data_IF_956795319858
#
_entry.id   IF_956795319858
#
_cell.length_a   1.000
_cell.length_b   1.000
_cell.length_c   1.000
_cell.angle_alpha   90.00
_cell.angle_beta   90.00
_cell.angle_gamma   90.00
#
_symmetry.space_group_name_H-M   'P 1'
#
loop_
_entity.id
_entity.type
_entity.pdbx_description
1 polymer ?
#
# COMPACT_ATOMS: atom_id res chain seq x y z
N UNK A 1 14.97 38.10 -11.75
CA UNK A 1 14.11 37.12 -12.52
C UNK A 1 14.85 36.71 -13.30
N UNK A 2 14.31 34.89 -13.27
CA UNK A 2 15.29 34.36 -15.05
C UNK A 2 14.29 35.11 -16.10
N UNK A 3 14.56 35.11 -17.40
CA UNK A 3 14.01 35.68 -18.48
C UNK A 3 14.14 34.43 -19.31
N UNK A 4 14.37 33.70 -18.86
CA UNK A 4 13.97 31.95 -19.92
C UNK A 4 14.11 31.23 -19.52
N UNK A 5 13.39 29.81 -19.88
CA UNK A 5 13.91 28.57 -19.36
C UNK A 5 13.88 27.54 -20.59
N UNK A 6 14.49 26.50 -20.29
CA UNK A 6 14.67 25.24 -21.03
C UNK A 6 14.50 24.16 -20.82
N UNK A 7 13.51 23.49 -21.75
CA UNK A 7 12.65 22.12 -20.93
C UNK A 7 13.85 21.09 -21.21
N UNK A 8 13.94 20.29 -20.15
CA UNK A 8 14.88 19.28 -20.65
C UNK A 8 14.24 18.10 -20.44
N UNK A 9 13.20 17.58 -20.16
CA UNK A 9 12.39 16.76 -20.57
C UNK A 9 10.95 16.68 -19.86
N UNK A 10 10.53 16.23 -20.46
CA UNK A 10 8.75 15.83 -20.26
C UNK A 10 8.45 14.54 -20.52
N UNK A 11 7.29 14.19 -19.67
CA UNK A 11 6.72 12.54 -20.03
C UNK A 11 5.34 12.71 -19.71
N UNK A 12 4.45 12.77 -21.20
CA UNK A 12 2.71 13.23 -21.09
C UNK A 12 2.69 11.91 -19.98
N UNK A 13 2.45 10.76 -19.89
CA UNK A 13 2.11 10.01 -19.08
C UNK A 13 1.84 10.36 -17.52
N UNK A 14 3.33 10.53 -16.70
CA UNK A 14 3.95 10.86 -15.59
C UNK A 14 3.20 12.57 -15.63
N UNK A 15 2.51 12.78 -16.81
CA UNK A 15 2.17 14.55 -16.55
C UNK A 15 3.08 15.79 -16.30
N UNK A 16 4.43 15.59 -16.22
CA UNK A 16 5.22 16.53 -15.55
C UNK A 16 5.89 16.89 -16.70
N UNK A 17 6.90 18.19 -16.22
CA UNK A 17 8.03 18.97 -17.63
C UNK A 17 9.29 19.12 -16.24
N UNK A 18 10.21 18.92 -16.77
CA UNK A 18 11.96 19.19 -15.87
C UNK A 18 12.13 20.48 -16.61
N UNK A 19 12.04 21.59 -16.53
CA UNK A 19 12.48 22.66 -16.83
C UNK A 19 14.04 22.88 -16.16
N UNK A 20 14.94 23.79 -16.95
CA UNK A 20 16.07 24.92 -16.41
C UNK A 20 15.77 26.18 -16.80
N UNK A 21 15.93 26.81 -15.33
CA UNK A 21 15.96 28.65 -16.11
C UNK A 21 16.78 28.98 -16.45
N UNK A 22 16.77 29.86 -17.21
CA UNK A 22 17.82 30.60 -18.32
C UNK A 22 18.04 32.04 -17.90
N UNK A 23 19.35 32.64 -18.33
CA UNK A 23 19.21 33.87 -18.00
C UNK A 23 18.25 34.89 -16.58
N UNK A 24 19.09 33.79 -15.61
CA UNK A 24 18.77 34.15 -14.23
C UNK A 24 19.60 35.80 -14.36
N UNK A 25 18.81 36.93 -13.78
CA UNK A 25 19.39 38.50 -14.09
C UNK A 25 20.97 38.77 -13.19
N UNK A 26 21.82 38.94 -13.47
CA UNK A 26 22.69 39.60 -12.29
C UNK A 26 22.02 40.24 -11.23
N UNK A 27 23.04 39.22 -10.08
CA UNK A 27 22.54 39.61 -8.52
C UNK A 27 21.59 39.15 -7.92
N UNK A 28 20.48 38.24 -8.79
CA UNK A 28 19.99 37.40 -8.36
C UNK A 28 20.10 35.93 -7.77
N UNK A 29 20.25 35.64 -6.57
CA UNK A 29 20.40 34.78 -6.16
C UNK A 29 19.08 33.48 -5.87
N UNK A 30 18.89 32.42 -6.53
CA UNK A 30 18.35 31.63 -6.32
C UNK A 30 17.78 30.92 -5.08
N UNK A 31 18.90 30.53 -4.65
CA UNK A 31 19.24 30.49 -3.02
C UNK A 31 18.28 30.82 -2.24
N UNK A 32 18.05 31.27 -2.12
CA UNK A 32 17.58 32.80 -1.65
C UNK A 32 15.72 32.37 -1.35
N UNK A 33 15.14 31.53 -2.56
CA UNK A 33 13.99 31.15 -2.21
C UNK A 33 13.92 29.46 -1.90
N UNK A 34 14.55 28.67 -1.55
CA UNK A 34 14.78 27.44 -1.22
C UNK A 34 14.11 26.49 -2.33
N UNK A 35 14.06 25.33 -1.92
CA UNK A 35 13.31 24.58 -2.32
C UNK A 35 12.86 23.65 -1.66
N UNK A 36 11.96 23.00 -2.56
CA UNK A 36 11.18 21.86 -1.80
C UNK A 36 11.70 20.85 -2.39
N UNK A 37 11.65 19.45 -1.66
CA UNK A 37 12.56 17.85 -2.13
C UNK A 37 11.29 16.99 -1.73
N UNK A 38 11.80 16.18 -2.01
CA UNK A 38 10.24 14.37 -2.11
C UNK A 38 11.58 13.25 -1.06
N UNK A 39 10.49 12.82 -0.67
CA UNK A 39 11.01 11.85 -0.07
C UNK A 39 11.74 11.02 -1.04
N UNK A 40 12.11 9.44 -0.43
CA UNK A 40 12.93 8.34 -1.51
C UNK A 40 11.89 7.14 -0.84
N UNK A 41 10.69 7.38 -0.15
CA UNK A 41 9.82 6.34 0.66
C UNK A 41 8.37 6.90 -0.26
N UNK A 42 7.66 5.59 -0.68
CA UNK A 42 6.38 6.11 -1.30
C UNK A 42 5.35 6.57 -0.18
N UNK A 43 4.20 7.44 -0.75
CA UNK A 43 3.23 7.85 -0.10
C UNK A 43 2.11 6.59 0.32
N UNK A 44 1.84 7.35 2.03
CA UNK A 44 0.83 5.99 2.35
C UNK A 44 -0.80 6.57 2.58
N UNK A 45 -1.36 5.67 2.30
CA UNK A 45 -2.96 5.87 2.24
C UNK A 45 -3.13 6.53 3.63
N UNK A 46 -4.08 7.72 3.72
CA UNK A 46 -4.74 8.32 5.25
C UNK A 46 -3.50 9.28 5.45
N UNK A 47 -2.43 9.31 4.97
CA UNK A 47 -1.23 10.44 5.28
C UNK A 47 -1.93 11.94 5.39
N UNK A 48 -2.05 12.77 5.88
CA UNK A 48 -2.56 14.12 6.23
C UNK A 48 -1.54 14.62 5.13
N UNK A 49 -2.32 15.81 4.09
CA UNK A 49 -1.33 16.81 3.07
C UNK A 49 -1.91 17.87 3.07
N UNK A 50 -1.35 18.57 2.15
CA UNK A 50 -1.74 20.36 1.81
C UNK A 50 -1.07 20.05 0.34
N UNK A 51 -1.55 21.32 -0.69
CA UNK A 51 -0.76 22.03 -1.48
C UNK A 51 -0.72 23.10 -1.68
N UNK A 52 0.70 23.55 -2.27
CA UNK A 52 0.89 24.67 -2.24
C UNK A 52 0.45 25.30 -3.74
N UNK A 53 -0.15 25.85 -3.86
CA UNK A 53 -0.62 26.41 -5.59
C UNK A 53 -0.81 27.62 -5.89
N UNK A 54 -0.84 28.40 -6.78
CA UNK A 54 -1.36 29.03 -7.50
C UNK A 54 -2.64 29.38 -8.76
N UNK A 55 -3.93 28.80 -8.22
CA UNK A 55 -4.78 28.70 -8.78
C UNK A 55 -5.40 29.49 -9.77
N UNK A 56 -5.92 29.23 -10.73
CA UNK A 56 -6.10 30.51 -11.90
C UNK A 56 -5.08 31.85 -12.21
N UNK A 57 -3.65 31.69 -11.62
CA UNK A 57 -2.89 33.20 -11.85
C UNK A 57 -2.96 33.61 -10.35
N UNK A 58 -3.95 33.14 -9.53
CA UNK A 58 -3.97 33.76 -8.01
C UNK A 58 -3.10 34.00 -7.38
N UNK A 59 -2.99 34.65 -6.35
CA UNK A 59 -1.78 34.74 -5.00
C UNK A 59 -1.84 33.71 -4.51
N UNK A 60 -0.52 32.93 -4.10
CA UNK A 60 -0.03 31.93 -3.71
C UNK A 60 -1.55 31.54 -2.42
N UNK A 61 -2.08 30.18 -2.94
CA UNK A 61 -3.10 29.41 -2.01
C UNK A 61 -2.67 28.00 -1.10
N UNK A 62 -2.88 28.32 0.05
CA UNK A 62 -2.64 26.47 0.69
C UNK A 62 -4.04 25.98 0.66
N UNK A 63 -4.10 24.68 0.09
CA UNK A 63 -5.12 23.71 0.66
C UNK A 63 -4.91 22.74 0.74
N UNK A 64 -5.79 22.79 2.24
CA UNK A 64 -5.27 21.85 3.62
C UNK A 64 -6.33 21.49 3.89
N UNK A 65 -7.44 21.71 4.29
CA UNK A 65 -8.86 20.97 4.52
C UNK A 65 -9.69 20.93 3.32
N UNK A 66 -10.46 19.90 3.50
CA UNK A 66 -12.01 19.21 2.79
C UNK A 66 -13.11 20.42 2.88
N UNK A 67 -14.37 19.93 2.52
CA UNK A 67 -15.54 20.60 2.30
C UNK A 67 -15.99 20.32 3.62
N UNK A 68 -15.59 19.46 4.69
CA UNK A 68 -15.94 19.25 5.92
C UNK A 68 -15.59 19.74 7.26
N UNK A 69 -14.05 20.50 6.46
CA UNK A 69 -12.78 21.48 7.33
C UNK A 69 -12.39 20.53 7.87
N UNK A 70 -12.34 18.96 7.71
CA UNK A 70 -11.64 17.85 7.80
C UNK A 70 -10.19 17.99 7.57
N UNK A 71 -8.74 17.43 8.29
CA UNK A 71 -7.91 18.09 7.40
C UNK A 71 -7.38 16.77 5.95
N UNK A 72 -6.67 18.13 4.93
CA UNK A 72 -6.73 17.33 3.37
C UNK A 72 -5.78 15.58 3.87
N UNK A 73 -6.70 15.00 2.91
CA UNK A 73 -5.65 13.65 3.01
C UNK A 73 -5.59 12.84 2.13
N UNK A 74 -4.69 12.11 1.65
CA UNK A 74 -4.49 10.75 0.57
C UNK A 74 -5.55 9.95 1.11
N UNK A 75 -5.76 9.71 -0.15
CA UNK A 75 -7.62 8.14 -0.21
C UNK A 75 -7.48 6.95 -0.82
N UNK A 76 -6.20 7.34 -1.96
CA UNK A 76 -5.57 6.27 -2.41
C UNK A 76 -4.22 6.23 -2.94
N UNK A 77 -3.37 5.32 -2.54
CA UNK A 77 -2.13 5.55 -3.66
C UNK A 77 -2.14 4.45 -4.36
N UNK A 78 -2.82 3.61 -5.00
CA UNK A 78 -2.96 3.21 -6.09
C UNK A 78 -4.07 3.55 -6.89
N UNK A 79 -4.41 4.69 -7.46
CA UNK A 79 -5.40 5.10 -8.22
C UNK A 79 -5.42 5.43 -9.63
N UNK A 80 -5.96 4.35 -10.59
CA UNK A 80 -5.75 4.47 -11.98
C UNK A 80 -7.77 5.05 -12.31
N UNK A 81 -8.06 6.30 -12.22
CA UNK A 81 -9.72 6.48 -13.16
C UNK A 81 -9.58 5.74 -14.07
N UNK A 82 -11.05 4.99 -14.24
CA UNK A 82 -11.63 4.26 -15.30
C UNK A 82 -12.29 5.42 -16.13
N UNK A 83 -11.86 5.57 -17.35
CA UNK A 83 -12.75 6.75 -18.00
C UNK A 83 -12.10 7.49 -19.36
N UNK A 84 -10.83 7.10 -19.14
CA UNK A 84 -10.35 7.79 -20.43
C UNK A 84 -10.27 9.47 -20.71
N UNK A 85 -9.24 9.94 -20.28
CA UNK A 85 -8.82 10.73 -20.40
C UNK A 85 -7.46 11.60 -20.19
N UNK A 86 -7.42 12.90 -19.71
CA UNK A 86 -5.60 13.11 -19.45
C UNK A 86 -5.29 12.77 -18.19
N UNK A 87 -6.48 12.56 -17.01
CA UNK A 87 -5.85 12.02 -15.80
C UNK A 87 -5.91 10.78 -15.84
N UNK A 88 -6.01 9.71 -16.61
CA UNK A 88 -6.28 8.30 -16.87
C UNK A 88 -4.88 7.05 -17.37
N UNK A 89 -3.75 7.90 -17.35
CA UNK A 89 -2.53 7.20 -18.13
C UNK A 89 -1.78 6.06 -17.29
N UNK A 90 -0.89 6.85 -16.01
CA UNK A 90 -0.58 5.63 -14.76
C UNK A 90 -1.64 5.64 -13.08
N UNK A 91 -0.65 4.93 -12.57
CA UNK A 91 -0.93 4.75 -10.81
C UNK A 91 -1.17 6.01 -10.24
N UNK A 92 -1.59 6.71 -10.06
CA UNK A 92 -1.67 7.95 -9.10
C UNK A 92 -1.74 8.06 -7.44
N UNK A 93 -2.02 9.15 -6.73
CA UNK A 93 -2.31 9.64 -5.54
C UNK A 93 -3.64 9.99 -5.65
N UNK A 94 -4.58 9.68 -4.78
CA UNK A 94 -6.05 10.12 -4.89
C UNK A 94 -6.19 10.98 -3.48
N UNK A 95 -6.47 12.24 -3.67
CA UNK A 95 -6.99 13.19 -2.33
C UNK A 95 -8.10 13.96 -2.27
N UNK A 96 -8.19 14.82 -0.98
CA UNK A 96 -9.77 15.34 -0.66
C UNK A 96 -9.15 16.79 -0.61
N UNK A 97 -8.04 17.39 -1.27
CA UNK A 97 -7.88 18.55 -0.94
C UNK A 97 -9.03 19.62 -2.08
N UNK A 98 -9.06 20.81 -1.21
CA UNK A 98 -10.42 21.70 -1.68
C UNK A 98 -9.16 22.41 -2.88
N UNK A 99 -8.68 22.16 -3.96
CA UNK A 99 -7.82 23.04 -5.00
C UNK A 99 -8.60 23.34 -6.29
N UNK A 100 -8.87 24.43 -6.60
CA UNK A 100 -9.24 25.13 -7.63
C UNK A 100 -8.33 25.38 -8.78
N UNK A 101 -9.51 25.62 -9.72
CA UNK A 101 -9.33 25.21 -11.13
C UNK A 101 -7.72 25.73 -11.86
N UNK A 102 -7.10 25.24 -12.20
CA UNK A 102 -5.27 25.75 -12.23
C UNK A 102 -4.22 25.29 -11.20
N UNK A 103 -5.09 25.00 -10.55
CA UNK A 103 -3.67 23.81 -9.60
C UNK A 103 -2.99 23.13 -10.39
N UNK A 104 -2.97 22.65 -11.06
CA UNK A 104 -2.24 21.90 -12.19
C UNK A 104 -1.21 21.83 -11.87
N UNK A 105 0.28 20.89 -11.82
CA UNK A 105 1.47 21.13 -11.30
C UNK A 105 1.93 21.58 -9.61
N UNK A 106 0.63 22.04 -8.74
CA UNK A 106 1.12 22.15 -7.48
C UNK A 106 1.52 21.12 -6.60
N UNK A 107 2.81 21.34 -5.83
CA UNK A 107 3.24 20.10 -4.76
C UNK A 107 2.10 20.10 -3.91
N UNK A 108 2.23 18.41 -3.63
CA UNK A 108 1.37 18.14 -2.62
C UNK A 108 2.52 17.28 -1.72
N UNK A 109 2.44 17.97 -0.68
CA UNK A 109 2.96 18.14 0.62
C UNK A 109 2.77 16.79 2.05
N UNK A 110 3.22 15.98 2.50
CA UNK A 110 2.84 15.96 3.66
C UNK A 110 3.27 16.83 4.99
N UNK A 111 1.88 16.71 6.00
CA UNK A 111 2.25 17.44 7.28
C UNK A 111 3.55 17.19 7.74
N UNK A 112 3.58 15.75 7.93
CA UNK A 112 4.92 15.29 9.12
C UNK A 112 6.06 15.21 8.75
N UNK A 113 6.79 15.91 7.52
CA UNK A 113 7.89 16.27 6.54
C UNK A 113 8.19 17.19 5.71
N UNK A 114 7.02 17.69 5.62
CA UNK A 114 6.82 18.91 4.52
C UNK A 114 7.73 18.44 3.27
N UNK A 115 7.72 17.32 2.81
CA UNK A 115 8.05 16.64 1.74
C UNK A 115 6.81 16.00 0.70
N UNK A 116 7.19 16.67 -1.00
CA UNK A 116 6.33 16.54 -1.38
C UNK A 116 6.63 14.82 -2.14
N UNK A 117 4.88 14.68 -2.10
CA UNK A 117 4.82 13.63 -1.95
C UNK A 117 4.01 13.06 -3.50
N UNK A 118 3.56 13.74 -3.93
CA UNK A 118 3.10 14.21 -4.99
C UNK A 118 2.72 15.64 -6.25
N UNK A 119 2.73 15.46 -7.57
CA UNK A 119 2.00 16.36 -8.56
C UNK A 119 0.53 16.79 -8.84
N UNK A 120 -0.21 17.43 -8.00
CA UNK A 120 -1.29 17.56 -8.11
C UNK A 120 -1.38 18.11 -9.91
N UNK A 121 -2.08 17.14 -10.46
CA UNK A 121 -2.31 17.04 -11.72
C UNK A 121 -3.97 17.30 -12.24
N UNK A 122 -5.01 16.86 -11.94
CA UNK A 122 -6.40 16.45 -12.12
C UNK A 122 -7.03 17.01 -11.34
N UNK A 123 -8.35 17.55 -11.27
CA UNK A 123 -9.31 17.73 -10.67
C UNK A 123 -10.72 17.00 -10.69
N UNK A 124 -11.80 16.29 -10.33
CA UNK A 124 -13.40 15.61 -10.63
C UNK A 124 -12.91 14.41 -11.14
N UNK A 125 -11.57 13.62 -10.71
CA UNK A 125 -11.53 12.32 -10.92
C UNK A 125 -12.80 11.59 -10.19
N UNK A 126 -12.82 10.59 -10.31
CA UNK A 126 -14.10 9.57 -9.68
C UNK A 126 -13.47 8.48 -9.33
N UNK A 127 -14.01 7.87 -7.78
CA UNK A 127 -13.85 6.90 -7.48
C UNK A 127 -15.13 6.28 -6.85
N UNK A 128 -15.59 5.57 -7.65
CA UNK A 128 -17.24 4.69 -6.72
C UNK A 128 -18.27 5.88 -6.63
N UNK A 129 -18.44 6.79 -6.80
CA UNK A 129 -19.21 8.49 -7.01
C UNK A 129 -18.73 9.47 -5.67
N UNK A 130 -17.25 9.34 -5.62
CA UNK A 130 -16.59 10.69 -4.78
C UNK A 130 -16.18 11.07 -5.79
N UNK A 131 -16.19 12.66 -5.84
CA UNK A 131 -14.95 13.22 -6.41
C UNK A 131 -13.99 14.21 -6.05
N UNK A 132 -12.75 13.18 -6.48
CA UNK A 132 -11.83 13.69 -5.81
C UNK A 132 -10.71 14.51 -6.83
N UNK A 133 -9.34 14.46 -6.19
CA UNK A 133 -8.45 15.34 -6.88
C UNK A 133 -7.39 14.24 -7.04
N UNK A 134 -6.31 14.08 -7.72
CA UNK A 134 -5.13 13.30 -8.47
C UNK A 134 -3.69 13.98 -8.46
N UNK A 135 -2.76 13.59 -7.80
CA UNK A 135 -1.49 13.69 -7.69
C UNK A 135 -0.84 12.59 -8.55
N UNK A 136 0.11 12.94 -9.20
CA UNK A 136 0.81 11.88 -9.77
C UNK A 136 2.23 11.49 -8.64
N UNK A 137 2.98 10.55 -8.75
CA UNK A 137 3.30 9.91 -7.78
C UNK A 137 4.79 10.54 -7.71
N UNK A 138 5.34 11.62 -6.86
CA UNK A 138 6.71 11.87 -6.99
C UNK A 138 7.60 10.96 -7.06
N UNK A 139 7.43 9.82 -6.34
CA UNK A 139 8.71 8.58 -6.46
C UNK A 139 8.61 8.16 -7.94
N UNK A 140 7.58 7.99 -8.93
CA UNK A 140 7.63 7.62 -10.35
C UNK A 140 8.23 8.88 -11.31
N UNK A 141 7.88 9.96 -10.64
CA UNK A 141 9.00 10.94 -11.10
C UNK A 141 10.32 11.06 -11.03
N UNK A 142 10.61 10.68 -9.84
CA UNK A 142 12.11 10.44 -9.34
C UNK A 142 13.18 9.55 -10.32
N UNK A 143 12.33 7.91 -10.08
CA UNK A 143 12.50 6.93 -10.49
C UNK A 143 12.60 7.24 -12.21
N UNK A 144 11.92 8.08 -12.82
CA UNK A 144 12.07 8.31 -13.97
C UNK A 144 12.78 9.08 -14.84
N UNK A 145 13.72 10.27 -13.69
CA UNK A 145 14.67 11.22 -13.94
C UNK A 145 15.94 10.23 -13.11
N UNK A 146 15.54 9.84 -12.36
CA UNK A 146 17.27 9.13 -11.69
C UNK A 146 17.65 7.87 -12.93
N UNK A 147 16.87 6.87 -13.11
CA UNK A 147 17.23 6.03 -14.61
C UNK A 147 17.86 6.59 -15.44
N UNK A 148 17.22 8.04 -16.10
CA UNK A 148 18.09 8.97 -17.23
C UNK A 148 19.24 10.15 -16.45
N UNK A 149 19.56 9.66 -15.28
CA UNK A 149 20.60 10.77 -14.55
C UNK A 149 20.25 12.32 -14.49
N UNK A 150 19.04 12.55 -14.96
CA UNK A 150 18.41 13.73 -14.98
C UNK A 150 17.95 14.31 -13.30
N UNK A 151 18.12 13.68 -12.61
CA UNK A 151 17.87 13.70 -11.09
C UNK A 151 18.43 14.88 -10.58
N UNK A 152 17.78 16.23 -10.07
CA UNK A 152 18.88 17.27 -9.63
C UNK A 152 18.97 17.18 -8.67
N UNK A 153 20.09 17.50 -8.04
CA UNK A 153 20.94 17.31 -6.76
C UNK A 153 20.05 17.90 -5.82
N UNK A 154 20.17 17.31 -4.64
CA UNK A 154 19.32 17.41 -3.30
C UNK A 154 17.78 17.13 -3.54
N UNK A 155 17.41 16.71 -4.80
CA UNK A 155 15.90 16.59 -5.01
C UNK A 155 15.17 16.02 -4.13
N UNK A 156 15.71 14.23 -3.59
CA UNK A 156 15.48 13.41 -2.93
C UNK A 156 15.94 13.35 -1.69
N UNK A 157 14.86 13.43 -0.33
CA UNK A 157 15.66 13.20 1.30
C UNK A 157 15.56 11.67 1.37
N UNK A 158 16.64 10.98 1.43
CA UNK A 158 16.52 9.45 2.55
C UNK A 158 16.23 9.55 3.29
N UNK A 159 15.63 9.15 4.07
CA UNK A 159 15.04 8.89 5.84
C UNK A 159 15.94 8.32 5.69
N UNK A 160 17.12 8.16 6.79
CA UNK A 160 18.11 7.61 6.86
C UNK A 160 17.29 7.11 9.07
N UNK A 161 16.74 5.72 8.85
CA UNK A 161 16.57 5.56 9.71
C UNK A 161 17.41 5.24 10.86
N UNK A 162 17.70 5.99 12.07
CA UNK A 162 18.98 6.49 12.70
C UNK A 162 19.59 4.70 13.17
N UNK A 163 20.27 4.18 13.01
CA UNK A 163 21.32 2.65 13.60
C UNK A 163 21.07 2.93 14.63
N UNK A 164 20.57 1.51 15.40
CA UNK A 164 20.11 1.43 17.00
C UNK A 164 22.24 0.19 16.71
N UNK A 165 22.74 1.29 17.91
CA UNK A 165 24.00 0.62 18.47
C UNK A 165 24.71 -0.86 17.89
N UNK A 166 25.87 -0.73 17.13
CA UNK A 166 26.89 -1.91 16.80
C UNK A 166 27.65 -1.88 17.76
N UNK A 167 28.20 -3.19 18.26
CA UNK A 167 29.14 -3.48 18.74
C UNK A 167 30.59 -3.65 17.81
N UNK A 168 31.74 -3.11 18.13
CA UNK A 168 32.82 -3.03 17.50
C UNK A 168 33.98 -4.11 17.14
N UNK A 169 34.64 -3.65 16.07
CA UNK A 169 35.37 -3.75 15.01
C UNK A 169 36.10 -5.00 15.02
N UNK A 170 36.48 -5.26 13.74
CA UNK A 170 37.96 -4.90 12.60
C UNK A 170 38.03 -5.37 11.43
N UNK A 171 39.09 -4.83 10.88
CA UNK A 171 39.44 -3.95 9.53
C UNK A 171 39.67 -5.84 8.30
N UNK A 172 39.84 -4.72 6.72
CA UNK A 172 39.16 -5.83 6.20
C UNK A 172 40.51 -6.42 5.15
N UNK A 173 40.76 -8.04 4.53
CA UNK A 173 41.32 -8.63 3.31
C UNK A 173 40.41 -8.76 2.16
N UNK A 174 41.00 -9.34 1.26
CA UNK A 174 40.14 -9.24 -0.07
C UNK A 174 39.53 -10.83 -0.64
N UNK A 175 38.19 -10.70 -0.89
CA UNK A 175 37.40 -11.47 -1.70
C UNK A 175 38.54 -12.68 -2.98
N UNK A 176 38.22 -13.94 -2.85
CA UNK A 176 38.24 -14.85 -3.93
C UNK A 176 37.21 -15.59 -4.99
N UNK A 177 37.29 -15.46 -5.66
CA UNK A 177 36.47 -15.47 -7.06
C UNK A 177 35.00 -16.33 -7.45
N UNK A 178 33.96 -16.14 -7.64
CA UNK A 178 32.75 -17.18 -7.97
C UNK A 178 33.31 -18.07 -9.12
N UNK A 179 32.82 -19.46 -8.81
CA UNK A 179 32.59 -20.28 -9.63
C UNK A 179 31.23 -20.37 -10.06
N UNK A 180 31.09 -20.44 -11.24
CA UNK A 180 29.20 -21.02 -11.89
C UNK A 180 28.48 -22.23 -11.54
N UNK A 181 26.92 -21.92 -11.28
CA UNK A 181 26.38 -23.25 -11.59
C UNK A 181 26.30 -24.39 -12.28
N UNK A 182 25.57 -25.30 -12.43
CA UNK A 182 23.91 -25.20 -12.00
C UNK A 182 23.55 -26.74 -11.34
N UNK A 183 22.71 -26.53 -10.81
CA UNK A 183 21.20 -27.42 -10.93
C UNK A 183 20.07 -27.14 -10.22
N UNK A 184 18.58 -27.89 -10.48
CA UNK A 184 17.53 -27.11 -9.99
C UNK A 184 16.66 -28.22 -8.55
N UNK A 185 16.99 -27.05 -7.54
CA UNK A 185 16.06 -27.70 -6.37
C UNK A 185 14.37 -27.48 -7.18
N UNK A 186 13.83 -28.34 -6.71
CA UNK A 186 11.96 -28.24 -7.48
C UNK A 186 11.05 -26.59 -6.82
N UNK A 187 11.42 -25.92 -7.91
CA UNK A 187 10.76 -24.26 -7.98
C UNK A 187 9.59 -25.01 -7.20
N UNK A 188 8.67 -24.36 -6.28
CA UNK A 188 8.05 -23.85 -5.90
C UNK A 188 6.64 -23.02 -6.25
N UNK A 189 7.00 -23.04 -7.53
CA UNK A 189 6.61 -22.38 -9.12
C UNK A 189 5.99 -22.77 -9.85
N UNK A 190 4.45 -22.53 -10.76
CA UNK A 190 4.52 -23.45 -11.82
C UNK A 190 5.34 -22.63 -13.01
N UNK A 191 5.93 -23.84 -14.01
CA UNK A 191 7.05 -23.25 -15.50
C UNK A 191 6.24 -21.83 -15.35
N UNK A 192 7.21 -20.78 -15.67
CA UNK A 192 6.83 -19.25 -16.35
C UNK A 192 6.43 -19.63 -17.50
N UNK A 193 5.07 -18.99 -17.59
CA UNK A 193 4.09 -18.34 -18.86
C UNK A 193 4.82 -17.25 -19.41
N UNK A 194 5.33 -17.58 -20.67
CA UNK A 194 5.55 -16.20 -21.30
C UNK A 194 4.28 -15.28 -22.16
N UNK A 195 4.63 -14.08 -21.81
CA UNK A 195 3.83 -13.00 -22.61
C UNK A 195 2.60 -13.18 -22.11
N UNK A 196 2.61 -13.14 -20.68
CA UNK A 196 1.37 -13.40 -20.06
C UNK A 196 1.23 -12.33 -18.49
N UNK A 197 0.40 -11.67 -18.85
CA UNK A 197 -0.38 -10.77 -17.20
C UNK A 197 -1.29 -11.49 -16.60
N UNK A 198 -1.15 -11.00 -15.81
CA UNK A 198 -2.76 -11.37 -14.70
C UNK A 198 -2.92 -10.49 -14.16
N UNK A 199 -4.13 -9.17 -14.87
CA UNK A 199 -4.62 -8.37 -14.30
C UNK A 199 -5.00 -8.00 -12.78
N UNK A 200 -4.31 -6.82 -12.48
CA UNK A 200 -4.57 -6.63 -10.83
C UNK A 200 -4.76 -7.93 -10.09
N UNK A 201 -5.06 -7.06 -8.23
CA UNK A 201 -4.62 -8.19 -6.88
C UNK A 201 -3.40 -8.31 -6.20
N UNK A 202 -2.70 -6.52 -7.55
CA UNK A 202 -1.45 -6.62 -6.58
C UNK A 202 -0.83 -6.09 -5.46
N UNK A 203 -0.30 -6.91 -4.44
CA UNK A 203 0.23 -6.77 -3.17
C UNK A 203 1.62 -5.77 -3.05
N UNK A 204 2.51 -5.90 -3.29
CA UNK A 204 3.30 -5.23 -3.26
C UNK A 204 4.17 -5.77 -4.73
N UNK A 205 5.38 -4.74 -5.38
CA UNK A 205 6.16 -5.13 -6.11
C UNK A 205 7.64 -5.16 -4.94
N UNK A 206 8.57 -6.04 -6.03
CA UNK A 206 9.98 -6.15 -5.74
C UNK A 206 10.98 -6.18 -7.11
N UNK A 207 12.24 -5.43 -7.14
CA UNK A 207 13.19 -5.46 -7.95
C UNK A 207 13.84 -6.78 -8.13
N UNK A 208 13.58 -7.58 -9.40
CA UNK A 208 14.65 -8.77 -9.63
C UNK A 208 14.89 -8.29 -11.58
N UNK A 209 15.98 -8.83 -11.67
CA UNK A 209 16.55 -8.67 -12.98
C UNK A 209 15.96 -10.12 -13.71
N UNK A 210 15.52 -11.04 -13.12
CA UNK A 210 14.87 -11.97 -13.49
C UNK A 210 13.58 -12.47 -13.00
N UNK A 211 12.94 -12.67 -13.89
CA UNK A 211 11.47 -13.54 -13.69
C UNK A 211 11.43 -15.07 -12.51
N UNK A 212 12.81 -15.47 -12.75
CA UNK A 212 13.19 -16.85 -12.01
C UNK A 212 12.93 -16.36 -10.27
N UNK A 213 13.65 -15.05 -10.20
CA UNK A 213 13.73 -14.32 -9.05
C UNK A 213 12.81 -14.27 -8.41
N UNK A 214 11.18 -14.00 -8.75
CA UNK A 214 10.28 -14.03 -8.14
C UNK A 214 9.20 -14.56 -7.33
N UNK A 215 9.82 -15.93 -7.83
CA UNK A 215 9.32 -17.38 -7.14
C UNK A 215 9.33 -17.19 -5.66
N UNK A 216 10.87 -16.68 -5.27
CA UNK A 216 11.11 -17.08 -3.60
C UNK A 216 10.48 -15.60 -3.42
N UNK A 217 10.15 -14.62 -3.90
CA UNK A 217 9.42 -13.30 -3.23
C UNK A 217 7.82 -13.11 -3.30
N UNK A 218 7.76 -13.81 -4.10
CA UNK A 218 6.32 -14.46 -3.98
C UNK A 218 5.98 -15.77 -2.59
N UNK A 219 6.84 -16.28 -2.82
CA UNK A 219 6.89 -17.05 -1.28
C UNK A 219 6.85 -16.60 0.06
N UNK A 220 7.86 -15.42 -0.30
CA UNK A 220 8.26 -15.29 1.18
C UNK A 220 7.51 -14.13 1.87
N UNK A 221 6.02 -13.51 0.44
CA UNK A 221 5.50 -12.37 0.90
C UNK A 221 3.80 -12.92 0.97
N UNK A 222 3.75 -12.65 2.39
CA UNK A 222 2.72 -13.40 2.89
C UNK A 222 1.13 -12.71 2.30
N UNK A 223 0.20 -13.73 1.76
CA UNK A 223 -0.56 -13.41 0.83
C UNK A 223 -0.30 -13.90 -0.46
N UNK A 224 0.52 -13.82 -0.99
CA UNK A 224 1.39 -13.88 -2.32
C UNK A 224 1.25 -15.09 -3.05
N UNK A 225 -0.07 -15.33 -3.83
CA UNK A 225 -0.11 -16.39 -4.52
C UNK A 225 0.54 -16.23 -6.70
N UNK A 226 0.61 -15.59 -7.02
CA UNK A 226 1.35 -15.24 -8.07
C UNK A 226 1.60 -14.33 -8.00
N UNK A 227 2.83 -14.30 -8.95
CA UNK A 227 3.63 -12.86 -9.81
C UNK A 227 3.49 -12.48 -11.13
N UNK A 228 3.34 -11.34 -11.68
CA UNK A 228 3.75 -11.53 -13.06
C UNK A 228 5.55 -10.33 -13.04
N UNK A 229 6.06 -10.85 -13.91
CA UNK A 229 7.50 -9.58 -14.21
C UNK A 229 7.30 -9.51 -14.64
N UNK A 230 7.67 -8.20 -15.60
CA UNK A 230 8.18 -7.30 -16.39
C UNK A 230 9.50 -6.69 -16.27
N UNK A 231 9.69 -5.90 -17.50
CA UNK A 231 10.96 -5.26 -17.45
C UNK A 231 11.01 -3.92 -17.14
N UNK A 232 9.85 -3.52 -16.50
CA UNK A 232 9.95 -2.45 -15.59
C UNK A 232 10.85 -1.98 -14.38
N UNK A 233 11.73 -1.16 -14.81
CA UNK A 233 13.00 -0.59 -14.22
C UNK A 233 13.82 -1.10 -13.93
N UNK A 234 14.12 -2.38 -14.97
CA UNK A 234 15.04 -3.38 -15.68
C UNK A 234 14.80 -4.73 -14.61
N UNK A 235 13.34 -4.70 -14.39
CA UNK A 235 12.89 -6.40 -13.85
C UNK A 235 11.88 -5.71 -12.51
N UNK A 236 11.07 -6.18 -12.49
CA UNK A 236 9.79 -5.72 -11.80
C UNK A 236 9.33 -6.63 -11.62
N UNK A 237 8.70 -8.00 -10.44
CA UNK A 237 8.27 -8.51 -9.79
C UNK A 237 7.05 -7.89 -9.23
N UNK A 238 5.68 -7.85 -10.05
CA UNK A 238 4.14 -7.88 -9.22
C UNK A 238 3.56 -8.74 -8.43
N UNK A 239 4.32 -8.90 -7.34
CA UNK A 239 3.22 -10.03 -6.35
C UNK A 239 2.04 -9.84 -6.40
N UNK A 240 0.93 -10.82 -6.63
CA UNK A 240 -0.34 -11.04 -6.64
C UNK A 240 -1.31 -11.67 -5.68
N UNK A 241 -2.41 -11.21 -5.44
CA UNK A 241 -2.82 -11.71 -4.03
C UNK A 241 -3.59 -12.79 -4.39
N UNK A 242 -4.15 -12.81 -5.59
CA UNK A 242 -5.12 -13.83 -6.90
C UNK A 242 -4.85 -13.16 -8.18
N UNK A 243 -5.19 -14.51 -8.95
CA UNK A 243 -5.24 -14.89 -10.01
C UNK A 243 -6.09 -14.02 -10.71
N UNK A 244 -5.71 -13.19 -11.24
CA UNK A 244 -6.60 -11.83 -11.97
C UNK A 244 -7.03 -12.39 -13.79
N UNK A 245 -7.86 -11.60 -14.42
CA UNK A 245 -7.84 -11.55 -15.85
C UNK A 245 -6.85 -11.99 -16.95
N UNK A 246 -6.24 -13.25 -17.24
CA UNK A 246 -5.40 -13.58 -18.17
C UNK A 246 -5.30 -12.65 -19.54
N UNK A 247 -4.35 -11.96 -18.76
CA UNK A 247 -4.01 -10.99 -20.74
C UNK A 247 -2.56 -11.26 -21.52
N UNK A 248 -3.01 -11.12 -22.96
CA UNK A 248 -1.11 -11.45 -23.67
C UNK A 248 -0.41 -10.04 -23.25
N UNK A 249 0.58 -10.01 -22.62
CA UNK A 249 1.50 -8.92 -22.54
C UNK A 249 2.98 -9.57 -23.34
N UNK A 250 3.28 -8.64 -24.55
CA UNK A 250 4.61 -8.93 -25.04
C UNK A 250 5.83 -8.65 -23.60
N UNK A 251 6.58 -9.95 -23.30
CA UNK A 251 7.54 -9.54 -22.79
C UNK A 251 7.03 -9.61 -21.16
N UNK A 252 5.37 -9.94 -20.72
CA UNK A 252 5.47 -9.95 -18.94
C UNK A 252 5.59 -11.87 -19.06
N UNK A 253 6.01 -11.96 -18.17
CA UNK A 253 6.59 -13.43 -17.63
C UNK A 253 5.86 -13.73 -16.10
N UNK A 254 4.77 -15.06 -16.18
CA UNK A 254 4.11 -15.32 -14.87
C UNK A 254 3.96 -16.44 -14.49
N UNK A 255 4.42 -16.40 -12.96
CA UNK A 255 3.87 -17.72 -12.57
C UNK A 255 3.23 -17.56 -11.52
N UNK A 256 2.73 -19.05 -10.81
CA UNK A 256 1.64 -19.31 -10.22
C UNK A 256 2.39 -19.86 -8.95
N UNK A 257 2.74 -19.66 -7.73
CA UNK A 257 3.24 -20.83 -6.61
C UNK A 257 1.82 -22.15 -6.65
N UNK A 258 2.80 -22.94 -7.00
CA UNK A 258 2.65 -24.79 -7.08
C UNK A 258 3.05 -25.07 -5.96
N UNK A 259 2.16 -24.67 -4.37
CA UNK A 259 2.26 -25.34 -3.37
C UNK A 259 0.87 -25.13 -3.08
N UNK A 260 -0.46 -26.18 -2.98
CA UNK A 260 -1.57 -25.58 -2.69
C UNK A 260 -1.74 -25.63 -1.65
N UNK A 261 -2.78 -24.53 -0.92
CA UNK A 261 -3.09 -23.88 0.15
C UNK A 261 -2.00 -22.53 0.60
N UNK A 262 -2.75 -21.25 0.21
CA UNK A 262 -1.93 -20.22 1.22
C UNK A 262 -1.75 -20.89 2.52
N UNK A 263 -0.19 -19.87 3.00
CA UNK A 263 -0.18 -20.00 4.64
C UNK A 263 -1.34 -19.41 5.12
N UNK A 264 -2.18 -19.40 5.48
CA UNK A 264 -3.55 -19.41 6.15
C UNK A 264 -3.09 -19.50 7.53
N UNK A 265 -3.24 -18.54 8.36
CA UNK A 265 -3.01 -18.62 9.86
C UNK A 265 -3.51 -19.55 10.36
N UNK A 266 -3.22 -20.72 11.12
CA UNK A 266 -4.02 -21.38 11.47
C UNK A 266 -5.11 -21.50 12.23
N UNK A 267 -6.22 -21.87 12.75
CA UNK A 267 -7.62 -21.82 13.44
C UNK A 267 -6.76 -21.07 14.62
N UNK A 268 -7.04 -20.54 15.55
CA UNK A 268 -6.65 -19.86 16.49
C UNK A 268 -5.01 -19.15 16.48
N UNK A 269 -4.69 -18.68 15.56
CA UNK A 269 -3.38 -17.67 15.02
C UNK A 269 -3.21 -15.98 15.39
N UNK A 270 -2.25 -15.29 15.73
CA UNK A 270 -2.24 -14.24 15.46
C UNK A 270 -1.53 -13.48 14.37
N UNK A 271 -2.11 -12.28 14.00
CA UNK A 271 -2.02 -11.83 13.41
C UNK A 271 -0.49 -11.29 12.70
N UNK A 272 -0.71 -10.38 11.65
CA UNK A 272 0.84 -10.05 11.86
C UNK A 272 1.06 -8.70 12.60
N UNK A 273 2.30 -8.38 13.47
CA UNK A 273 2.19 -6.86 13.64
C UNK A 273 2.56 -5.78 13.41
N UNK A 274 1.41 -4.60 13.34
CA UNK A 274 0.84 -3.66 12.92
C UNK A 274 2.17 -2.60 13.65
N UNK A 275 3.34 -2.05 12.94
CA UNK A 275 3.63 -0.83 13.74
C UNK A 275 3.25 0.27 13.26
N UNK A 276 3.35 1.11 14.48
CA UNK A 276 2.60 2.04 14.57
C UNK A 276 1.48 2.35 14.52
N UNK A 277 0.81 1.61 14.73
CA UNK A 277 -0.78 1.53 14.35
C UNK A 277 -1.46 1.50 15.73
N UNK A 278 -2.30 1.79 16.40
CA UNK A 278 -3.35 2.08 17.42
C UNK A 278 -4.75 1.27 16.98
N UNK A 279 -5.74 0.31 17.23
CA UNK A 279 -6.82 0.18 17.20
C UNK A 279 -7.53 0.94 18.26
N UNK A 280 -8.11 2.15 17.49
CA UNK A 280 -8.57 2.85 18.50
C UNK A 280 -10.04 2.35 19.36
N UNK A 281 -10.07 2.57 20.61
CA UNK A 281 -11.39 2.15 21.70
C UNK A 281 -11.71 0.39 21.59
N UNK A 282 -13.00 0.11 22.01
CA UNK A 282 -13.42 -0.94 21.92
C UNK A 282 -12.16 -2.35 22.77
N UNK A 283 -11.55 -1.47 24.59
CA UNK A 283 -11.02 -2.47 24.78
C UNK A 283 -12.09 -2.52 25.87
N UNK A 284 -11.54 -4.02 26.12
CA UNK A 284 -12.40 -5.21 26.76
C UNK A 284 -11.57 -5.48 27.76
N UNK A 285 -10.54 -5.50 27.81
CA UNK A 285 -9.41 -5.57 29.32
C UNK A 285 -8.29 -5.35 29.05
N UNK A 286 -7.33 -5.60 29.79
CA UNK A 286 -5.79 -4.90 30.00
C UNK A 286 -4.85 -5.99 30.24
N UNK A 287 -4.14 -6.83 30.41
CA UNK A 287 -2.96 -7.16 30.41
C UNK A 287 -1.81 -6.93 30.83
N UNK A 288 -0.41 -6.39 31.65
CA UNK A 288 0.78 -6.03 31.36
C UNK A 288 1.13 -7.37 31.27
N UNK A 289 2.41 -6.86 30.14
CA UNK A 289 3.64 -7.90 29.67
C UNK A 289 4.15 -7.10 28.19
N UNK A 290 5.09 -8.07 28.41
CA UNK A 290 6.01 -8.07 26.88
C UNK A 290 4.61 -8.01 25.77
N UNK A 291 5.11 -7.16 24.28
CA UNK A 291 4.16 -7.39 23.21
C UNK A 291 4.44 -9.30 22.88
N UNK A 292 5.02 -9.98 22.81
CA UNK A 292 4.76 -11.23 22.32
C UNK A 292 3.58 -11.99 23.50
N UNK A 293 3.56 -11.40 24.67
CA UNK A 293 2.30 -12.03 25.48
C UNK A 293 0.94 -11.50 25.19
N UNK A 294 0.94 -10.68 24.20
CA UNK A 294 -0.44 -9.85 24.15
C UNK A 294 -1.32 -10.81 23.23
N UNK A 295 -0.94 -11.42 22.07
CA UNK A 295 -0.76 -13.13 21.60
C UNK A 295 -1.74 -14.18 22.26
N UNK A 296 -1.30 -14.34 23.44
CA UNK A 296 -2.00 -15.08 24.38
C UNK A 296 -2.79 -14.63 25.04
N UNK A 297 -2.88 -13.50 25.51
CA UNK A 297 -4.30 -13.26 26.56
C UNK A 297 -4.71 -12.69 25.51
N UNK A 298 -5.26 -12.39 24.74
CA UNK A 298 -6.48 -12.11 23.52
C UNK A 298 -6.76 -13.42 23.46
N UNK A 299 -5.77 -14.82 22.74
CA UNK A 299 -6.31 -15.81 22.78
C UNK A 299 -7.45 -16.40 24.40
N UNK A 300 -6.62 -16.19 25.35
CA UNK A 300 -7.42 -16.80 26.37
C UNK A 300 -9.00 -15.84 26.55
N UNK A 301 -8.83 -14.37 26.16
CA UNK A 301 -9.86 -13.71 26.22
C UNK A 301 -11.25 -13.96 25.05
N UNK A 302 -12.21 -14.82 25.01
CA UNK A 302 -13.17 -15.11 24.38
C UNK A 302 -14.01 -13.93 23.76
N UNK A 303 -13.72 -12.55 24.13
CA UNK A 303 -14.72 -11.42 23.42
C UNK A 303 -13.28 -10.77 22.76
N UNK A 304 -12.07 -10.99 23.18
CA UNK A 304 -10.79 -10.29 21.76
C UNK A 304 -10.94 -10.98 20.82
N UNK A 305 -10.63 -9.95 19.91
CA UNK A 305 -10.75 -10.30 18.28
C UNK A 305 -8.79 -9.18 18.02
N UNK A 306 -8.29 -8.37 18.80
CA UNK A 306 -7.15 -7.72 18.32
C UNK A 306 -6.72 -7.38 19.47
N UNK A 307 -5.86 -6.93 19.60
CA UNK A 307 -4.70 -6.07 20.70
C UNK A 307 -4.34 -4.58 20.08
N UNK A 308 -4.26 -3.88 20.65
CA UNK A 308 -3.15 -2.70 20.68
C UNK A 308 -2.16 -2.98 22.20
N UNK A 309 -0.51 -3.03 21.89
CA UNK A 309 0.58 -2.69 22.82
C UNK A 309 1.19 -1.70 22.97
N UNK A 310 1.10 -1.07 23.88
CA UNK A 310 2.08 0.10 24.21
C UNK A 310 2.46 -0.01 25.68
N UNK A 311 4.10 0.19 25.66
CA UNK A 311 4.33 0.75 27.33
C UNK A 311 4.37 -0.66 28.46
N UNK A 312 4.71 -1.63 27.83
CA UNK A 312 4.26 -3.07 28.23
C UNK A 312 3.00 -3.57 28.74
N UNK A 313 2.00 -2.70 27.96
CA UNK A 313 0.54 -3.11 28.40
C UNK A 313 -0.31 -3.66 27.06
N UNK A 314 -0.73 -4.99 27.07
CA UNK A 314 -1.67 -5.23 26.28
C UNK A 314 -3.36 -4.30 26.41
N UNK A 315 -3.98 -3.74 25.52
CA UNK A 315 -5.15 -3.62 25.86
C UNK A 315 -5.55 -4.33 24.41
N UNK A 316 -6.51 -5.23 25.16
CA UNK A 316 -7.52 -6.34 24.68
C UNK A 316 -8.48 -5.82 23.67
N UNK A 317 -8.62 -6.02 22.77
CA UNK A 317 -9.91 -5.37 22.01
C UNK A 317 -10.82 -6.44 21.39
N UNK A 318 -12.24 -5.99 21.84
CA UNK A 318 -13.87 -6.44 21.06
C UNK A 318 -13.40 -6.46 19.87
N UNK A 319 -12.86 -5.76 18.84
CA UNK A 319 -12.92 -5.58 17.32
C UNK A 319 -12.08 -4.42 17.05
N UNK A 320 -11.19 -4.42 15.90
CA UNK A 320 -10.65 -4.01 15.43
C UNK A 320 -11.83 -2.69 14.62
N UNK A 321 -11.57 -1.13 15.28
CA UNK A 321 -12.07 -0.38 14.52
C UNK A 321 -11.17 0.74 14.30
N UNK A 322 -10.69 1.74 13.18
CA UNK A 322 -10.49 2.94 13.01
C UNK A 322 -9.03 2.90 12.92
N UNK A 323 -8.43 2.19 12.24
CA UNK A 323 -7.12 2.07 12.76
C UNK A 323 -6.09 3.50 12.63
N UNK A 324 -5.42 3.98 13.64
CA UNK A 324 -4.81 5.18 13.58
C UNK A 324 -3.76 5.26 13.97
N UNK A 325 -2.49 6.32 13.56
CA UNK A 325 -1.10 6.43 13.72
C UNK A 325 -0.89 6.65 15.38
N UNK A 326 0.12 5.67 15.38
CA UNK A 326 0.35 6.01 16.95
C UNK A 326 2.13 5.53 16.92
N UNK A 327 2.59 6.12 16.94
CA UNK A 327 4.25 6.18 16.61
C UNK A 327 4.88 4.84 17.56
N UNK A 328 4.25 4.98 19.12
CA UNK A 328 4.15 3.71 19.93
C UNK A 328 3.98 2.88 20.39
N UNK A 329 2.84 2.57 19.40
CA UNK A 329 1.47 1.42 19.55
C UNK A 329 2.26 0.43 18.70
N UNK A 330 2.34 -0.97 18.81
CA UNK A 330 1.93 -2.07 17.93
C UNK A 330 0.67 -2.68 18.38
N UNK A 331 -0.01 -3.33 16.58
CA UNK A 331 -0.87 -4.08 17.40
C UNK A 331 -1.38 -5.09 16.29
N UNK A 332 -2.15 -5.78 16.70
CA UNK A 332 -2.07 -7.24 15.98
C UNK A 332 -3.54 -7.79 16.07
N UNK A 333 -4.40 -8.27 15.41
CA UNK A 333 -5.55 -9.18 14.97
C UNK A 333 -5.35 -10.32 15.46
N UNK A 334 -6.60 -11.02 15.81
CA UNK A 334 -6.21 -12.45 16.52
C UNK A 334 -7.21 -13.40 16.03
N UNK A 335 -6.92 -14.04 15.00
CA UNK A 335 -7.99 -15.10 14.86
C UNK A 335 -8.30 -16.10 15.06
N UNK A 336 -9.41 -15.97 15.40
CA UNK A 336 -10.52 -17.07 16.41
C UNK A 336 -11.18 -17.83 15.21
N UNK A 337 -11.33 -17.81 14.54
CA UNK A 337 -12.43 -18.56 13.41
C UNK A 337 -11.66 -19.85 12.40
N UNK A 338 -12.57 -20.66 12.34
CA UNK A 338 -12.43 -21.38 11.13
C UNK A 338 -10.95 -20.87 10.47
N UNK A 339 -10.15 -21.79 9.42
CA UNK A 339 -9.21 -21.32 8.10
C UNK A 339 -10.46 -20.76 7.50
N UNK A 340 -10.34 -19.87 6.16
CA UNK A 340 -10.77 -19.63 5.43
C UNK A 340 -10.96 -20.67 4.34
N UNK A 341 -11.94 -20.57 3.57
CA UNK A 341 -12.50 -21.04 2.05
C UNK A 341 -12.48 -20.62 1.09
N UNK A 342 -11.25 -20.01 0.42
CA UNK A 342 -11.45 -19.18 -0.83
C UNK A 342 -11.85 -20.05 -1.86
N UNK A 343 -13.06 -18.69 -2.51
CA UNK A 343 -13.78 -19.16 -4.16
C UNK A 343 -15.25 -19.81 -3.63
N UNK A 344 -15.63 -20.27 -2.29
CA UNK A 344 -16.71 -20.81 -1.14
C UNK A 344 -17.44 -19.90 -0.86
N UNK A 345 -18.94 -19.73 -1.63
CA UNK A 345 -19.89 -19.24 -0.28
C UNK A 345 -20.94 -20.20 0.39
N UNK A 346 -20.59 -20.12 1.50
CA UNK A 346 -21.88 -20.49 1.92
C UNK A 346 -23.27 -19.98 1.63
N UNK A 347 -23.86 -20.81 1.21
CA UNK A 347 -25.50 -20.60 0.48
C UNK A 347 -26.96 -20.47 1.58
N UNK A 348 -27.32 -19.26 2.00
CA UNK A 348 -27.94 -18.83 2.92
C UNK A 348 -28.00 -18.25 4.30
N UNK A 349 -28.95 -18.56 4.91
CA UNK A 349 -28.82 -18.61 6.50
C UNK A 349 -28.15 -16.93 6.88
N UNK A 350 -28.10 -16.19 6.37
CA UNK A 350 -27.59 -15.08 6.62
C UNK A 350 -28.74 -14.23 7.79
N UNK A 351 -28.15 -14.04 8.54
CA UNK A 351 -29.41 -13.20 9.96
C UNK A 351 -28.41 -11.67 9.60
N UNK A 352 -27.24 -11.50 8.95
CA UNK A 352 -27.13 -9.64 9.21
C UNK A 352 -25.92 -9.70 7.93
N UNK A 353 -25.61 -8.24 7.03
CA UNK A 353 -24.58 -7.77 6.62
C UNK A 353 -24.03 -6.37 7.56
N UNK A 354 -22.97 -6.56 7.00
CA UNK A 354 -22.05 -6.00 7.86
C UNK A 354 -20.66 -5.08 6.98
N UNK A 355 -20.20 -4.13 6.46
CA UNK A 355 -19.04 -3.81 5.74
C UNK A 355 -17.78 -4.38 6.67
N UNK A 356 -16.96 -4.48 5.55
CA UNK A 356 -15.72 -4.69 6.26
C UNK A 356 -14.60 -4.37 5.54
N UNK A 357 -13.15 -3.70 6.06
CA UNK A 357 -11.99 -3.07 5.27
C UNK A 357 -11.40 -4.87 4.84
N UNK A 358 -11.35 -5.95 5.49
CA UNK A 358 -10.89 -6.99 5.28
C UNK A 358 -12.22 -8.47 5.61
N UNK A 359 -11.36 -9.88 4.91
CA UNK A 359 -12.13 -10.80 4.82
C UNK A 359 -11.60 -11.00 6.72
N UNK A 360 -10.97 -10.61 7.11
CA UNK A 360 -10.06 -11.32 8.68
C UNK A 360 -11.02 -10.41 9.58
N UNK A 361 -11.09 -9.29 9.54
CA UNK A 361 -12.45 -8.79 10.39
C UNK A 361 -13.30 -9.60 10.34
N UNK A 362 -14.46 -10.14 9.32
CA UNK A 362 -15.24 -10.75 9.69
C UNK A 362 -15.51 -12.12 10.55
N UNK A 363 -14.29 -12.50 10.70
CA UNK A 363 -14.48 -13.41 11.98
C UNK A 363 -14.72 -13.03 13.30
N UNK A 364 -14.09 -11.86 13.68
CA UNK A 364 -14.42 -10.80 14.88
C UNK A 364 -15.81 -10.36 14.82
N UNK A 365 -16.47 -9.91 13.70
CA UNK A 365 -17.42 -9.15 13.45
C UNK A 365 -19.12 -10.60 13.76
N UNK A 366 -18.47 -11.49 13.34
CA UNK A 366 -19.19 -12.83 13.51
C UNK A 366 -19.42 -13.30 15.15
N UNK A 367 -18.50 -13.59 15.47
CA UNK A 367 -18.26 -13.90 17.13
C UNK A 367 -18.81 -13.14 17.91
N UNK A 368 -18.60 -11.52 17.65
CA UNK A 368 -20.15 -10.58 18.17
C UNK A 368 -21.43 -11.20 18.08
N UNK A 369 -21.61 -11.67 17.31
CA UNK A 369 -23.01 -11.67 16.94
C UNK A 369 -23.71 -13.00 17.65
N UNK A 370 -24.51 -13.16 18.26
CA UNK A 370 -24.88 -14.22 19.30
C UNK A 370 -24.96 -15.33 18.30
N UNK A 371 -26.03 -15.11 17.18
CA UNK A 371 -25.98 -16.42 16.24
C UNK A 371 -25.62 -16.73 15.17
N UNK A 372 -24.44 -15.39 14.63
CA UNK A 372 -23.24 -15.57 13.86
C UNK A 372 -22.63 -16.93 14.09
N UNK A 373 -22.52 -18.24 13.21
CA UNK A 373 -21.97 -19.41 13.46
C UNK A 373 -20.81 -19.83 11.99
N UNK A 374 -20.95 -18.70 11.18
CA UNK A 374 -19.94 -18.87 9.40
C UNK A 374 -20.57 -16.98 9.00
N UNK A 375 -19.60 -16.69 7.98
CA UNK A 375 -19.55 -15.62 7.33
C UNK A 375 -18.94 -16.60 5.83
N UNK A 376 -19.74 -15.50 5.05
CA UNK A 376 -19.48 -15.40 3.29
C UNK A 376 -18.55 -13.59 3.35
N UNK A 377 -17.47 -13.47 2.83
CA UNK A 377 -17.08 -12.23 2.48
C UNK A 377 -17.04 -11.98 0.86
N UNK A 378 -17.77 -11.14 0.17
CA UNK A 378 -17.37 -10.60 -1.13
C UNK A 378 -17.31 -8.83 -0.76
N UNK A 379 -17.00 -8.41 -1.97
CA UNK A 379 -16.59 -6.91 -2.36
C UNK A 379 -16.99 -5.53 -0.80
N UNK A 380 -16.08 -6.40 -0.34
CA UNK A 380 -16.08 -5.30 1.25
C UNK A 380 -17.58 -5.63 1.88
N UNK A 381 -18.34 -6.43 2.04
CA UNK A 381 -19.36 -7.02 3.18
C UNK A 381 -19.38 -8.40 3.68
N UNK A 382 -19.04 -8.91 4.77
CA UNK A 382 -19.21 -9.69 6.02
C UNK A 382 -21.14 -9.84 5.92
N UNK A 383 -21.46 -11.08 5.08
CA UNK A 383 -22.39 -11.60 5.31
C UNK A 383 -22.77 -13.06 6.30
N UNK A 384 -23.20 -12.56 7.65
CA UNK A 384 -22.83 -13.25 8.66
C UNK A 384 -24.34 -14.48 8.84
N UNK A 385 -24.03 -15.07 9.01
CA UNK A 385 -24.41 -16.46 8.71
C UNK A 385 -24.95 -17.79 10.07
N UNK A 386 -25.94 -17.78 10.45
CA UNK A 386 -26.17 -18.45 10.98
C UNK A 386 -26.00 -19.93 11.60
N UNK A 387 -25.50 -20.49 10.09
CA UNK A 387 -24.84 -22.01 9.90
C UNK A 387 -24.21 -21.89 8.67
N UNK A 388 -22.80 -23.00 8.62
CA UNK A 388 -22.84 -23.33 7.50
C UNK A 388 -23.51 -24.85 6.88
N UNK A 389 -24.13 -24.28 5.89
CA UNK A 389 -25.35 -25.48 5.47
C UNK A 389 -24.36 -25.87 3.49
N UNK A 390 -25.24 -25.20 2.72
CA UNK A 390 -24.49 -25.37 1.31
C UNK A 390 -23.47 -24.65 1.32
N UNK A 391 -22.90 -24.91 0.35
CA UNK A 391 -21.71 -24.45 -0.40
C UNK A 391 -21.71 -24.70 -1.65
N UNK A 392 -21.39 -23.08 -2.38
CA UNK A 392 -21.16 -23.14 -3.80
C UNK A 392 -20.10 -22.85 -3.86
N UNK A 393 -19.47 -22.69 -5.73
CA UNK A 393 -18.31 -22.09 -5.84
C UNK A 393 -18.94 -20.76 -6.11
N UNK A 394 -18.24 -19.56 -5.27
CA UNK A 394 -18.33 -18.42 -5.67
C UNK A 394 -16.97 -17.73 -6.12
N UNK A 395 -16.54 -17.25 -7.05
CA UNK A 395 -14.97 -16.50 -7.33
C UNK A 395 -15.19 -15.16 -6.87
N UNK A 396 -14.47 -15.06 -5.80
CA UNK A 396 -14.33 -13.85 -5.11
C UNK A 396 -14.68 -13.83 -4.38
N UNK A 397 -15.45 -14.79 -3.63
CA UNK A 397 -15.82 -15.21 -2.42
C UNK A 397 -15.04 -16.12 -1.09
N UNK A 398 -14.61 -15.29 -0.23
CA UNK A 398 -14.16 -15.93 1.08
C UNK A 398 -15.10 -16.27 2.46
N UNK A 399 -15.14 -17.72 2.62
CA UNK A 399 -15.57 -17.65 3.94
C UNK A 399 -15.29 -18.95 4.76
N UNK A 400 -15.83 -18.70 5.99
CA UNK A 400 -15.70 -19.58 7.23
C UNK A 400 -16.09 -19.75 8.24
N UNK A 401 -16.21 -20.46 9.34
CA UNK A 401 -16.92 -21.05 10.45
C UNK A 401 -16.31 -19.80 11.37
N UNK A 402 -17.19 -19.44 12.27
CA UNK A 402 -16.71 -18.84 13.34
C UNK A 402 -16.52 -19.47 14.81
#
# INVERSE_FOLDING_TARGET
AATGATLVINDPQLDFALVKLDNVNAGVDLASFGYLQTRSTEAMVNETVYAIGHPSGRPCHIAYVDDDGSPGRLLDTSFTPSGGGECNIVDRLAHRLDTDAGSSGSPVLTYADNLVVGLHNCGGCRVENVNLNSAVKMSQIVDFLGSRGLLPRDAVVTVEVPPTSSPTTSKPTPSPPRPSTPSPQPTKCSPIEENVDYAGFDLMSTQRVSATDCCADCNSTPGCKLFVWSDYSGGTCWLKSQQGAKTKVTGARAAILSDGSSPQPPPSSCGVIEKQTDFAGEDIAESSGPLESCCDACKANEACHAYSWVDDTCYLKGKRRDPSHNSNVQSARVYKCASIEANVDFVGHDVASVQAEAVEDCCAICRGVPECKAFSFARGVCYLKSAKDKTKTGKGVFSATA
#
